data_IF_050831462457
#
_entry.id   IF_050831462457
#
_cell.length_a   1.000
_cell.length_b   1.000
_cell.length_c   1.000
_cell.angle_alpha   90.00
_cell.angle_beta   90.00
_cell.angle_gamma   90.00
#
_symmetry.space_group_name_H-M   'P 1'
#
loop_
_entity.id
_entity.type
_entity.pdbx_description
1 polymer ?
#
# COMPACT_ATOMS: atom_id res chain seq x y z
N UNK A 1 0.01 -2.97 -17.21
CA UNK A 1 0.37 -3.92 -16.04
C UNK A 1 -1.17 -3.77 -15.98
N UNK A 2 -1.81 -5.37 -15.21
CA UNK A 2 -3.18 -5.67 -14.82
C UNK A 2 -2.97 -5.83 -12.99
N UNK A 3 -3.16 -5.03 -12.27
CA UNK A 3 -3.99 -5.20 -11.24
C UNK A 3 -4.98 -6.28 -10.81
N UNK A 4 -4.65 -7.26 -9.81
CA UNK A 4 -5.90 -7.80 -8.82
C UNK A 4 -6.40 -7.28 -8.20
N UNK A 5 -7.46 -7.44 -7.83
CA UNK A 5 -8.90 -7.06 -7.36
C UNK A 5 -8.12 -6.74 -5.73
N UNK A 6 -7.74 -7.44 -5.08
CA UNK A 6 -6.75 -7.10 -4.33
C UNK A 6 -5.86 -5.78 -4.22
N UNK A 7 -5.27 -5.95 -4.99
CA UNK A 7 -3.84 -5.21 -5.58
C UNK A 7 -4.76 -3.60 -5.54
N UNK A 8 -5.92 -3.56 -6.59
CA UNK A 8 -6.82 -2.23 -6.33
C UNK A 8 -7.40 -1.83 -5.48
N UNK A 9 -7.76 -2.55 -4.53
CA UNK A 9 -8.54 -2.07 -3.40
C UNK A 9 -7.48 -1.35 -2.39
N UNK A 10 -6.22 -2.53 -2.06
CA UNK A 10 -4.84 -1.10 -1.31
C UNK A 10 -4.95 0.10 -2.13
N UNK A 11 -4.92 0.09 -3.32
CA UNK A 11 -4.62 1.15 -4.18
C UNK A 11 -5.38 2.45 -3.76
N UNK A 12 -7.11 1.62 -3.87
CA UNK A 12 -7.65 2.50 -3.48
C UNK A 12 -7.52 3.60 -2.69
N UNK A 13 -7.11 2.79 -1.31
CA UNK A 13 -6.50 3.54 -0.24
C UNK A 13 -5.20 4.28 -0.22
N UNK A 14 -4.03 3.57 -0.61
CA UNK A 14 -2.35 4.22 -0.58
C UNK A 14 -2.28 5.20 -1.77
N UNK A 15 -3.26 4.92 -2.64
CA UNK A 15 -2.76 5.89 -3.79
C UNK A 15 -3.55 7.23 -3.61
N UNK A 16 -4.57 7.75 -2.71
CA UNK A 16 -5.00 8.31 -2.45
C UNK A 16 -4.64 8.97 -1.56
N UNK A 17 -3.56 8.60 -0.60
CA UNK A 17 -2.62 9.31 -0.10
C UNK A 17 -2.51 8.65 1.81
N UNK A 18 -3.66 7.82 1.87
CA UNK A 18 -4.01 6.63 3.33
C UNK A 18 -2.83 6.37 3.85
N UNK A 19 -1.83 6.77 5.02
CA UNK A 19 -1.04 5.67 5.08
C UNK A 19 -1.67 4.19 5.76
N UNK A 20 -0.86 3.30 5.50
CA UNK A 20 -0.97 1.88 6.52
C UNK A 20 -0.75 1.45 7.87
N UNK A 21 -1.25 0.96 8.77
CA UNK A 21 -1.06 0.47 10.00
C UNK A 21 -1.01 -0.94 10.00
N UNK A 22 0.17 -1.56 11.11
CA UNK A 22 0.49 -2.28 11.10
C UNK A 22 -0.84 -3.26 11.60
N UNK A 23 -1.67 -4.34 11.42
CA UNK A 23 -2.89 -5.15 12.43
C UNK A 23 -1.74 -6.48 12.93
N UNK A 24 -2.93 -7.53 13.73
CA UNK A 24 -2.10 -8.52 13.85
C UNK A 24 -1.50 -9.60 13.21
N UNK A 25 -0.16 -10.71 13.51
CA UNK A 25 0.49 -10.81 12.21
C UNK A 25 0.88 -10.11 11.31
N UNK A 26 0.20 -10.79 9.95
CA UNK A 26 0.78 -10.42 9.09
C UNK A 26 -0.59 -9.37 8.03
N UNK A 27 -1.31 -9.32 8.49
CA UNK A 27 -2.25 -8.26 8.15
C UNK A 27 -1.72 -6.99 8.24
N UNK A 28 -2.15 -5.58 7.56
CA UNK A 28 -2.49 -4.17 6.97
C UNK A 28 -4.07 -3.87 7.03
N UNK A 29 -4.02 -2.61 7.75
CA UNK A 29 -4.98 -2.10 8.46
C UNK A 29 -4.99 -0.82 7.65
N UNK A 30 -5.99 0.28 7.45
CA UNK A 30 -5.64 1.56 7.49
C UNK A 30 -7.33 2.12 8.08
N UNK A 31 -6.82 3.13 8.77
CA UNK A 31 -7.98 3.14 9.70
C UNK A 31 -8.56 1.95 10.61
N UNK A 32 -8.21 1.44 11.17
CA UNK A 32 -8.38 0.22 12.45
C UNK A 32 -9.01 -0.91 11.19
N UNK A 33 -9.14 -1.13 9.88
CA UNK A 33 -9.87 -1.99 9.33
C UNK A 33 -8.56 -2.29 8.28
N UNK A 34 -8.77 -4.09 8.19
CA UNK A 34 -7.79 -4.77 7.75
C UNK A 34 -8.17 -4.77 6.29
N UNK A 35 -7.38 -4.25 5.37
CA UNK A 35 -7.16 -4.34 4.01
C UNK A 35 -6.46 -5.60 3.29
N UNK A 36 -5.61 -5.79 3.62
CA UNK A 36 -4.51 -7.10 3.29
C UNK A 36 -3.67 -7.55 4.22
N UNK A 37 -2.86 -7.87 3.49
CA UNK A 37 -1.60 -8.83 4.12
C UNK A 37 -0.40 -7.62 3.94
N UNK A 38 0.68 -8.23 4.41
CA UNK A 38 2.19 -7.76 4.08
C UNK A 38 2.97 -8.06 2.39
N UNK A 39 1.94 -9.64 1.94
CA UNK A 39 2.34 -10.02 0.66
C UNK A 39 1.81 -9.37 0.07
N UNK A 40 0.82 -8.77 -0.42
CA UNK A 40 0.43 -7.93 -1.04
C UNK A 40 0.88 -6.95 -1.62
N UNK A 41 1.07 -6.01 -0.29
CA UNK A 41 2.48 -4.99 -0.37
C UNK A 41 3.80 -5.07 -1.18
N UNK A 42 4.54 -6.44 -0.88
CA UNK A 42 5.51 -6.33 -1.20
C UNK A 42 5.52 -6.98 -2.58
N UNK A 43 3.80 -7.45 -3.31
CA UNK A 43 3.94 -7.54 -4.24
C UNK A 43 4.11 -6.37 -5.20
N UNK A 44 3.19 -5.33 -4.69
CA UNK A 44 2.95 -3.76 -5.40
C UNK A 44 3.76 -3.26 -5.13
N UNK A 45 5.30 -3.27 -4.11
CA UNK A 45 6.10 -2.75 -4.04
C UNK A 45 7.65 -3.21 -4.70
N UNK A 46 6.96 -4.20 -5.30
CA UNK A 46 7.73 -4.65 -6.83
C UNK A 46 7.28 -4.11 -8.03
N UNK A 47 6.26 -4.13 -7.89
CA UNK A 47 5.88 -3.07 -9.35
C UNK A 47 6.43 -1.56 -9.37
N UNK A 48 6.88 -1.20 -8.13
CA UNK A 48 6.83 0.36 -7.52
C UNK A 48 5.83 0.92 -7.62
N UNK A 49 4.74 0.43 -7.21
CA UNK A 49 3.98 1.13 -6.52
C UNK A 49 3.80 1.76 -5.23
N UNK A 50 4.27 0.85 -3.97
CA UNK A 50 4.34 1.37 -3.13
C UNK A 50 5.44 0.88 -2.52
N UNK A 51 6.19 1.95 -1.22
CA UNK A 51 6.84 1.56 -0.50
C UNK A 51 6.97 1.50 1.10
N UNK A 52 7.30 0.82 1.75
CA UNK A 52 7.54 0.83 3.33
C UNK A 52 8.16 2.32 4.17
N UNK A 53 7.52 2.88 4.42
CA UNK A 53 7.84 4.24 5.44
C UNK A 53 9.10 4.18 5.93
N UNK A 54 9.81 5.00 5.73
CA UNK A 54 11.33 4.79 6.91
C UNK A 54 11.46 6.19 7.90
N UNK A 55 11.85 5.94 8.48
CA UNK A 55 11.56 7.01 10.01
C UNK A 55 13.97 6.99 9.85
N UNK A 56 14.40 8.08 10.04
CA UNK A 56 15.61 8.05 10.69
C UNK A 56 16.54 6.83 9.67
N UNK A 57 16.28 6.77 8.41
CA UNK A 57 16.74 5.08 7.76
C UNK A 57 16.17 4.12 8.11
N UNK A 58 15.37 3.82 9.11
CA UNK A 58 14.25 2.83 9.64
C UNK A 58 13.04 2.51 9.06
N UNK A 59 12.94 1.43 8.45
CA UNK A 59 11.57 0.98 7.83
C UNK A 59 10.72 0.49 9.23
N UNK A 60 9.69 1.28 8.98
CA UNK A 60 8.61 1.22 9.76
C UNK A 60 7.89 0.02 9.88
N UNK A 61 7.71 -1.12 10.70
CA UNK A 61 7.06 -2.08 10.14
C UNK A 61 5.66 -1.81 10.15
N UNK A 62 4.80 -2.51 9.29
CA UNK A 62 3.36 -2.54 8.35
C UNK A 62 3.27 -1.11 8.09
N UNK A 63 4.05 -0.03 7.92
CA UNK A 63 3.79 1.03 7.44
C UNK A 63 4.13 1.50 6.42
N UNK A 64 3.44 1.88 5.18
CA UNK A 64 3.41 2.00 3.69
C UNK A 64 2.65 3.06 2.86
N UNK A 65 2.82 3.53 2.00
CA UNK A 65 2.53 4.57 1.11
C UNK A 65 2.78 4.06 0.00
N UNK A 66 1.77 4.67 -0.50
CA UNK A 66 2.21 4.92 -2.37
C UNK A 66 3.44 6.12 -2.81
N UNK A 67 4.09 5.27 -3.81
CA UNK A 67 5.09 6.17 -4.70
C UNK A 67 4.15 6.98 -5.31
N UNK A 68 5.04 7.93 -6.27
CA UNK A 68 4.29 8.81 -7.00
C UNK A 68 3.83 8.14 -8.39
N UNK A 69 4.49 6.61 -9.11
CA UNK A 69 3.79 6.05 -9.92
C UNK A 69 2.43 5.51 -9.50
N UNK A 70 2.65 4.74 -8.15
CA UNK A 70 1.16 4.26 -7.43
C UNK A 70 -0.36 5.19 -7.23
N UNK A 71 0.21 6.61 -7.04
CA UNK A 71 -0.42 7.87 -6.84
C UNK A 71 -1.33 7.98 -8.32
N UNK A 72 -0.25 8.36 -9.41
CA UNK A 72 -0.93 8.91 -10.93
C UNK A 72 -1.38 7.06 -11.62
N UNK A 73 -1.67 5.83 -11.08
CA UNK A 73 -2.25 5.09 -11.32
C UNK A 73 -3.40 5.19 -10.90
N UNK A 74 -3.54 5.70 -9.78
CA UNK A 74 -4.83 5.54 -8.59
C UNK A 74 -5.84 6.39 -9.43
N UNK A 75 -5.03 7.85 -9.86
CA UNK A 75 -6.02 8.87 -10.60
C UNK A 75 -6.17 8.65 -12.12
N UNK A 76 -5.16 8.13 -12.72
CA UNK A 76 -5.66 7.22 -14.01
C UNK A 76 -6.93 6.23 -14.39
N UNK A 77 -7.03 5.61 -13.33
CA UNK A 77 -7.60 4.31 -13.08
C UNK A 77 -9.31 4.66 -11.96
N UNK A 78 -9.19 5.76 -11.80
CA UNK A 78 -10.60 6.10 -11.11
C UNK A 78 -10.71 5.20 -9.71
N UNK A 79 -9.52 4.66 -9.52
CA UNK A 79 -9.38 3.64 -8.37
C UNK A 79 -10.24 4.33 -6.67
#
# INVERSE_FOLDING_TARGET
>A
MKLTDAQKRVMKWLGNGWPSEPGPGASIHVNGSRICNVDTLNALERLGLVEQRAVDGKKLLGEWQATQAGKNLTEDQQL
#
